data_IF_667358167897
#
_entry.id   IF_667358167897
#
_cell.length_a   1.000
_cell.length_b   1.000
_cell.length_c   1.000
_cell.angle_alpha   90.00
_cell.angle_beta   90.00
_cell.angle_gamma   90.00
#
_symmetry.space_group_name_H-M   'P 1'
#
loop_
_entity.id
_entity.type
_entity.pdbx_description
1 polymer ?
#
# COMPACT_ATOMS: atom_id res chain seq x y z
N UNK A 1 -17.38 53.43 33.11
CA UNK A 1 -15.90 52.64 32.75
C UNK A 1 -16.85 51.38 32.41
N UNK A 2 -16.45 51.38 30.73
CA UNK A 2 -17.27 50.27 30.42
C UNK A 2 -15.94 49.91 29.01
N UNK A 3 -15.43 49.01 29.26
CA UNK A 3 -14.49 48.23 28.76
C UNK A 3 -14.73 47.79 27.00
N UNK A 4 -13.95 47.99 26.06
CA UNK A 4 -14.06 47.90 24.57
C UNK A 4 -13.73 46.18 24.22
N UNK A 5 -15.11 45.48 24.53
CA UNK A 5 -15.26 44.28 23.40
C UNK A 5 -14.10 44.41 22.49
N UNK A 6 -13.28 43.43 22.58
CA UNK A 6 -12.57 43.30 21.34
C UNK A 6 -13.05 41.76 21.15
N UNK A 7 -13.25 42.30 19.33
CA UNK A 7 -14.25 40.84 18.28
C UNK A 7 -12.71 40.36 18.19
N UNK A 8 -12.62 38.52 18.11
CA UNK A 8 -11.98 37.72 17.92
C UNK A 8 -11.86 37.72 16.48
N UNK A 9 -10.83 37.92 15.67
CA UNK A 9 -10.74 38.19 14.03
C UNK A 9 -11.42 37.18 13.30
N UNK A 10 -12.24 37.52 12.38
CA UNK A 10 -13.07 36.62 11.16
C UNK A 10 -12.09 35.40 11.08
N UNK A 11 -11.27 35.50 10.84
CA UNK A 11 -10.06 34.07 10.62
C UNK A 11 -10.31 33.17 11.24
N UNK A 12 -9.84 33.45 12.33
CA UNK A 12 -10.46 32.45 13.48
C UNK A 12 -11.76 31.69 13.62
N UNK A 13 -12.62 32.33 13.48
CA UNK A 13 -13.87 31.65 13.40
C UNK A 13 -13.98 30.96 11.96
N UNK A 14 -13.45 31.24 10.93
CA UNK A 14 -13.17 30.37 9.57
C UNK A 14 -13.18 29.28 9.74
N UNK A 15 -11.53 29.54 10.54
CA UNK A 15 -10.57 28.23 10.73
C UNK A 15 -11.51 27.15 11.69
N UNK A 16 -11.96 27.46 12.95
CA UNK A 16 -13.12 26.67 13.66
C UNK A 16 -13.53 26.44 12.76
N UNK A 17 -14.80 26.94 12.09
CA UNK A 17 -16.02 26.44 11.42
C UNK A 17 -15.44 25.23 10.72
N UNK A 18 -14.35 25.30 9.83
CA UNK A 18 -13.74 24.15 8.76
C UNK A 18 -13.24 23.40 9.21
N UNK A 19 -12.52 23.24 10.41
CA UNK A 19 -11.93 21.92 11.59
C UNK A 19 -13.51 21.31 11.65
N UNK A 20 -14.24 22.28 12.23
CA UNK A 20 -15.57 21.06 13.19
C UNK A 20 -15.84 20.80 12.10
N UNK A 21 -15.73 21.14 10.53
CA UNK A 21 -16.85 20.60 9.48
C UNK A 21 -15.93 19.42 8.63
N UNK A 22 -14.50 19.53 9.11
CA UNK A 22 -13.67 18.46 8.96
C UNK A 22 -13.98 17.14 9.78
N UNK A 23 -14.22 17.49 11.56
CA UNK A 23 -14.17 16.52 12.33
C UNK A 23 -15.46 15.62 12.15
N UNK A 24 -16.81 16.69 11.75
CA UNK A 24 -18.35 16.03 11.90
C UNK A 24 -17.82 15.13 10.22
N UNK A 25 -17.13 15.20 9.45
CA UNK A 25 -16.91 14.80 8.41
C UNK A 25 -16.13 13.76 8.29
N UNK A 26 -14.87 13.17 9.41
CA UNK A 26 -14.30 12.38 9.61
C UNK A 26 -14.89 11.24 10.48
N UNK A 27 -15.89 12.13 11.50
CA UNK A 27 -16.69 11.25 12.19
C UNK A 27 -17.43 10.53 11.69
N UNK A 28 -18.44 11.05 10.60
CA UNK A 28 -19.48 10.24 9.93
C UNK A 28 -18.84 9.32 8.95
N UNK A 29 -17.27 9.25 8.61
CA UNK A 29 -16.51 8.35 7.53
C UNK A 29 -16.36 7.33 8.12
N UNK A 30 -16.27 7.55 10.00
CA UNK A 30 -16.06 6.58 10.61
C UNK A 30 -16.92 5.22 11.10
N UNK A 31 -17.90 5.58 11.23
CA UNK A 31 -19.32 5.00 11.62
C UNK A 31 -19.48 3.92 10.71
N UNK A 32 -19.19 3.45 9.84
CA UNK A 32 -19.20 1.79 8.32
C UNK A 32 -18.07 1.03 9.33
N UNK A 33 -18.43 0.19 9.97
CA UNK A 33 -17.98 -1.35 10.24
C UNK A 33 -16.22 -0.99 10.35
N UNK A 34 -15.97 -0.42 11.90
CA UNK A 34 -14.64 -0.36 12.28
C UNK A 34 -13.94 -1.64 13.18
N UNK A 35 -15.13 -2.95 13.11
CA UNK A 35 -14.70 -3.69 13.79
C UNK A 35 -14.26 -5.49 13.12
N UNK A 36 -13.40 -4.92 12.30
CA UNK A 36 -12.93 -6.22 11.24
C UNK A 36 -11.60 -6.69 11.86
N UNK A 37 -11.12 -6.41 13.16
CA UNK A 37 -10.25 -7.44 13.91
C UNK A 37 -10.23 -6.88 15.41
N UNK A 38 -10.61 -7.78 15.72
CA UNK A 38 -10.76 -7.86 17.26
C UNK A 38 -9.91 -7.05 18.13
N UNK A 39 -8.94 -6.43 17.71
CA UNK A 39 -7.81 -5.90 18.87
C UNK A 39 -8.35 -4.74 18.70
N UNK A 40 -8.03 -3.75 19.65
CA UNK A 40 -8.74 -2.69 20.12
C UNK A 40 -8.03 -1.85 19.60
N UNK A 41 -7.66 -1.07 18.60
CA UNK A 41 -6.45 -0.37 17.89
C UNK A 41 -7.37 1.17 18.06
N UNK A 42 -8.38 1.47 18.14
CA UNK A 42 -9.17 2.98 18.73
C UNK A 42 -8.26 3.29 19.60
N UNK A 43 -8.06 2.65 20.74
CA UNK A 43 -7.54 2.62 22.22
C UNK A 43 -6.41 3.34 21.98
N UNK A 44 -4.89 2.82 21.10
CA UNK A 44 -3.60 2.77 20.45
C UNK A 44 -3.86 4.43 19.71
N UNK A 45 -5.14 4.70 18.73
CA UNK A 45 -4.98 6.16 18.28
C UNK A 45 -4.75 6.83 19.32
N UNK A 46 -5.90 6.87 19.66
CA UNK A 46 -6.48 8.24 21.19
C UNK A 46 -5.15 8.28 21.81
N UNK A 47 -4.49 7.01 22.25
CA UNK A 47 -3.09 7.28 23.27
C UNK A 47 -2.21 7.76 22.17
N UNK A 48 -1.87 7.71 21.13
CA UNK A 48 -1.11 8.09 20.11
C UNK A 48 -1.36 9.85 20.17
N UNK A 49 -2.47 10.26 19.82
CA UNK A 49 -2.72 11.35 19.73
C UNK A 49 -2.58 12.11 20.43
N UNK A 50 -3.20 11.59 21.98
CA UNK A 50 -3.08 11.89 23.43
C UNK A 50 -1.68 12.93 23.60
N UNK A 51 -0.78 11.60 23.44
CA UNK A 51 1.27 11.07 23.59
C UNK A 51 1.59 12.83 22.87
N UNK A 52 1.37 12.78 21.93
CA UNK A 52 1.73 14.02 20.63
C UNK A 52 0.78 15.24 21.00
N UNK A 53 -0.26 15.38 21.22
CA UNK A 53 -0.77 17.08 21.41
C UNK A 53 0.02 17.31 23.06
N UNK A 54 0.21 16.44 24.06
CA UNK A 54 0.89 16.80 25.07
C UNK A 54 2.05 17.02 25.09
N UNK A 55 3.11 16.70 24.24
CA UNK A 55 4.43 16.61 23.50
C UNK A 55 4.84 17.87 22.62
N UNK A 56 3.56 18.35 21.96
CA UNK A 56 3.45 19.52 21.11
C UNK A 56 3.22 20.58 22.49
N UNK A 57 2.17 20.26 23.39
CA UNK A 57 2.01 21.57 24.39
C UNK A 57 2.87 21.91 25.18
N UNK A 58 4.24 20.79 25.76
CA UNK A 58 5.15 21.10 26.65
C UNK A 58 6.07 21.83 25.99
N UNK A 59 6.30 21.27 24.31
CA UNK A 59 7.08 22.32 23.09
C UNK A 59 6.52 23.13 23.00
N UNK A 60 5.53 23.75 22.67
CA UNK A 60 4.66 24.78 22.55
C UNK A 60 5.29 25.68 24.12
N UNK A 61 4.75 25.45 25.53
CA UNK A 61 5.31 26.04 26.55
C UNK A 61 6.62 26.57 27.33
N UNK A 62 7.39 25.23 26.36
CA UNK A 62 8.97 25.39 26.43
C UNK A 62 9.52 26.81 25.58
N UNK A 63 8.94 26.34 24.29
CA UNK A 63 9.19 27.10 22.93
C UNK A 63 8.95 28.74 22.96
N UNK A 64 7.82 28.71 24.24
CA UNK A 64 7.09 30.71 24.32
C UNK A 64 8.10 30.71 25.48
N UNK A 65 8.57 29.96 26.46
CA UNK A 65 8.73 30.31 27.73
C UNK A 65 10.81 30.56 27.27
N UNK A 66 11.47 30.11 26.31
CA UNK A 66 12.67 30.01 25.64
C UNK A 66 12.80 31.14 25.10
N UNK A 67 11.56 31.69 23.85
CA UNK A 67 11.44 33.09 23.05
C UNK A 67 11.23 33.95 24.27
N UNK A 68 10.19 34.22 25.36
CA UNK A 68 10.72 34.57 26.51
C UNK A 68 12.16 35.26 26.62
N UNK A 69 12.39 34.53 27.14
CA UNK A 69 14.12 34.42 27.34
C UNK A 69 15.39 34.98 26.88
N UNK A 70 15.11 34.67 25.62
CA UNK A 70 15.80 35.17 24.33
C UNK A 70 16.00 36.57 24.16
N UNK A 71 14.02 37.19 24.25
CA UNK A 71 13.44 38.19 23.97
C UNK A 71 13.97 39.26 25.04
N UNK A 72 13.55 38.51 26.20
CA UNK A 72 14.07 39.34 27.65
C UNK A 72 15.94 40.13 27.61
N UNK A 73 16.86 38.94 26.96
CA UNK A 73 17.75 38.79 27.05
C UNK A 73 18.50 40.08 25.71
N UNK A 74 17.97 39.69 24.64
CA UNK A 74 18.17 40.97 23.68
C UNK A 74 17.77 42.22 23.81
N UNK A 75 16.51 42.60 24.77
CA UNK A 75 16.46 43.03 25.36
C UNK A 75 16.55 44.40 26.24
N UNK A 76 17.03 43.55 26.91
CA UNK A 76 18.13 44.03 28.55
C UNK A 76 19.38 44.11 27.58
N UNK A 77 20.47 43.82 26.60
CA UNK A 77 21.22 44.54 26.20
C UNK A 77 20.95 45.94 24.87
N UNK A 78 19.80 45.86 24.36
CA UNK A 78 19.40 46.67 23.64
C UNK A 78 18.89 48.14 24.64
N UNK A 79 18.08 48.19 25.84
CA UNK A 79 17.99 48.68 26.97
C UNK A 79 19.22 49.25 27.76
N UNK A 80 20.65 48.56 28.02
CA UNK A 80 21.76 48.93 28.33
C UNK A 80 22.20 49.57 27.34
N UNK A 81 22.41 49.43 25.98
CA UNK A 81 23.07 50.47 24.99
C UNK A 81 22.06 51.59 25.15
N UNK A 82 20.22 51.97 24.88
CA UNK A 82 20.02 53.00 24.99
C UNK A 82 20.38 53.70 26.00
N UNK A 83 20.30 53.41 27.54
CA UNK A 83 20.66 54.00 28.67
C UNK A 83 22.03 54.73 28.98
N UNK A 84 22.93 53.87 28.46
CA UNK A 84 24.67 54.42 28.01
C UNK A 84 24.73 55.41 26.90
N UNK A 85 23.63 55.91 26.40
CA UNK A 85 23.22 56.75 24.46
C UNK A 85 22.61 57.73 25.73
N UNK A 86 21.80 57.36 26.32
CA UNK A 86 20.89 58.61 27.26
C UNK A 86 21.40 59.27 28.34
N UNK A 87 22.39 58.53 28.80
CA UNK A 87 23.03 59.24 29.74
C UNK A 87 24.67 60.23 29.51
N UNK A 88 25.13 59.56 28.31
CA UNK A 88 25.83 60.07 27.62
C UNK A 88 25.63 61.41 26.82
N UNK A 89 24.19 61.51 26.39
CA UNK A 89 23.93 62.58 25.73
C UNK A 89 23.19 63.67 27.07
N UNK A 90 22.93 62.84 28.12
CA UNK A 90 22.26 63.89 29.27
C UNK A 90 23.43 64.16 29.87
N UNK A 91 24.35 63.93 30.11
CA UNK A 91 25.78 64.13 30.67
C UNK A 91 26.37 65.35 29.77
N UNK A 92 26.52 65.48 28.54
CA UNK A 92 26.81 66.66 27.56
C UNK A 92 25.98 67.65 27.57
N UNK A 93 24.64 67.43 27.43
CA UNK A 93 23.61 68.52 27.97
C UNK A 93 23.16 68.95 28.81
N UNK A 94 23.93 68.41 30.42
CA UNK A 94 24.08 68.92 31.75
C UNK A 94 25.36 70.08 31.41
N UNK A 95 26.57 69.88 31.09
CA UNK A 95 27.44 70.35 30.77
C UNK A 95 27.32 71.52 29.55
N UNK A 96 26.38 71.22 29.01
CA UNK A 96 25.80 72.52 27.81
C UNK A 96 25.23 73.42 28.33
N UNK A 97 23.99 73.30 29.43
CA UNK A 97 23.47 73.69 30.41
C UNK A 97 23.89 74.69 31.53
N UNK A 98 25.44 73.87 31.93
CA UNK A 98 26.14 74.69 32.84
C UNK A 98 27.23 75.78 32.13
N UNK A 99 27.56 75.15 31.16
CA UNK A 99 28.60 76.45 30.21
C UNK A 99 26.78 77.52 30.09
N UNK A 100 26.13 76.78 29.40
CA UNK A 100 25.04 78.20 28.72
C UNK A 100 24.33 79.09 30.09
N UNK A 101 24.45 78.43 31.68
CA UNK A 101 24.11 79.31 32.74
C UNK A 101 24.93 79.92 33.27
N UNK A 102 26.57 79.80 33.40
CA UNK A 102 27.57 80.49 32.53
C UNK A 102 27.58 81.44 31.56
N UNK A 103 27.53 81.19 30.62
CA UNK A 103 27.39 81.83 29.52
C UNK A 103 26.39 83.05 29.25
N UNK A 104 25.45 82.20 29.95
CA UNK A 104 24.57 83.53 30.11
C UNK A 104 24.36 84.69 31.61
N UNK A 105 24.76 83.79 32.38
CA UNK A 105 25.59 84.92 33.69
C UNK A 105 26.28 85.82 33.12
N UNK A 106 27.13 86.11 32.04
CA UNK A 106 28.76 86.68 31.87
C UNK A 106 27.64 87.42 30.12
N UNK A 107 26.78 86.99 29.76
CA UNK A 107 26.27 88.18 28.59
C UNK A 107 25.40 89.01 29.40
N UNK A 108 24.90 88.83 30.25
CA UNK A 108 24.52 90.61 30.93
C UNK A 108 25.48 91.30 31.25
N UNK A 109 26.64 91.32 31.20
CA UNK A 109 27.76 92.15 31.87
C UNK A 109 28.81 92.01 30.32
N UNK A 110 28.81 93.24 29.57
CA UNK A 110 29.49 93.32 28.25
C UNK A 110 29.58 92.60 27.15
N UNK A 111 29.17 92.76 26.33
CA UNK A 111 29.23 93.57 25.08
C UNK A 111 31.18 93.81 25.11
N UNK A 112 31.39 92.84 24.03
CA UNK A 112 32.74 93.23 23.20
C UNK A 112 33.95 92.16 23.90
N UNK A 113 34.27 91.31 22.81
CA UNK A 113 35.21 90.86 21.63
C UNK A 113 36.80 89.83 22.67
N UNK A 114 37.08 88.80 21.76
CA UNK A 114 38.05 87.91 22.74
C UNK A 114 37.84 86.91 23.41
N UNK A 115 38.18 85.57 22.96
CA UNK A 115 39.33 85.13 22.36
C UNK A 115 39.35 83.98 22.05
N UNK A 116 39.90 83.92 20.30
CA UNK A 116 40.09 82.92 20.12
C UNK A 116 40.95 81.80 20.98
N UNK A 117 41.09 81.02 21.58
CA UNK A 117 42.04 79.97 21.93
C UNK A 117 41.28 79.03 22.60
N UNK A 118 40.26 78.37 22.46
CA UNK A 118 39.45 77.11 22.91
C UNK A 118 38.89 76.54 22.07
N UNK A 119 39.54 76.55 20.55
CA UNK A 119 39.38 75.72 19.45
C UNK A 119 40.21 74.67 19.23
N UNK A 120 41.35 74.75 19.78
CA UNK A 120 42.06 73.75 19.98
C UNK A 120 42.10 72.04 20.39
N UNK A 121 41.73 72.36 21.81
CA UNK A 121 41.43 71.12 22.36
C UNK A 121 39.72 70.53 22.27
N UNK A 122 38.89 70.77 21.46
CA UNK A 122 38.19 70.01 20.69
C UNK A 122 37.72 69.95 19.45
N UNK A 123 39.38 70.26 18.96
CA UNK A 123 39.45 69.24 17.71
C UNK A 123 39.83 67.92 17.63
N UNK A 124 40.92 67.66 18.99
CA UNK A 124 41.47 66.43 18.99
C UNK A 124 40.88 65.44 19.83
N UNK A 125 39.57 66.15 20.13
CA UNK A 125 38.49 64.70 20.53
C UNK A 125 37.55 64.83 19.70
N UNK A 126 36.82 65.64 18.45
CA UNK A 126 36.44 65.37 17.07
C UNK A 126 37.20 64.46 16.21
N UNK A 127 38.29 64.10 16.10
CA UNK A 127 39.14 63.43 15.29
C UNK A 127 38.93 61.92 15.27
N UNK A 128 38.94 61.64 17.11
CA UNK A 128 39.08 60.12 17.31
C UNK A 128 37.69 59.12 16.77
N UNK A 129 36.60 60.06 17.04
CA UNK A 129 35.01 59.62 17.60
C UNK A 129 35.11 59.35 15.38
N UNK A 130 35.57 60.38 14.51
CA UNK A 130 35.39 60.59 13.22
C UNK A 130 36.47 59.04 12.27
N UNK A 131 37.51 58.94 13.09
CA UNK A 131 38.18 57.32 12.91
C UNK A 131 37.02 56.53 13.21
N UNK A 132 36.97 56.11 13.98
CA UNK A 132 35.94 54.95 14.28
C UNK A 132 34.26 54.87 13.35
N UNK A 133 33.90 56.14 13.04
CA UNK A 133 32.84 56.41 12.16
C UNK A 133 33.33 55.67 10.57
N UNK A 134 34.29 55.89 10.11
CA UNK A 134 35.24 55.75 8.97
C UNK A 134 35.07 54.46 8.91
N UNK A 135 35.28 53.55 9.96
CA UNK A 135 35.88 52.08 10.07
C UNK A 135 34.64 51.60 10.57
N UNK A 136 33.57 52.10 11.50
CA UNK A 136 32.05 51.15 11.39
C UNK A 136 31.39 51.10 9.50
N UNK A 137 31.60 52.44 9.01
CA UNK A 137 30.89 52.58 7.73
C UNK A 137 31.90 51.79 6.34
N UNK A 138 33.17 50.99 6.60
CA UNK A 138 33.34 49.91 5.83
C UNK A 138 32.83 48.71 6.47
N UNK A 139 33.35 48.55 7.72
CA UNK A 139 32.34 46.89 8.19
C UNK A 139 30.97 46.97 7.87
N UNK A 140 30.37 48.03 7.88
CA UNK A 140 28.52 48.63 7.72
C UNK A 140 28.74 48.06 5.74
N UNK A 141 29.78 48.43 5.24
CA UNK A 141 29.50 48.19 3.42
C UNK A 141 29.82 46.84 3.08
N UNK A 142 31.19 46.08 4.03
CA UNK A 142 31.50 44.74 3.79
C UNK A 142 30.06 43.88 4.29
N UNK A 143 29.84 44.06 5.63
CA UNK A 143 28.76 43.46 5.73
C UNK A 143 27.30 43.16 4.80
N UNK A 144 26.97 44.62 3.85
CA UNK A 144 25.75 44.85 3.12
C UNK A 144 26.23 44.02 2.01
N UNK A 145 27.70 43.81 1.64
CA UNK A 145 28.57 43.38 0.08
C UNK A 145 27.51 41.63 0.65
N UNK A 146 27.93 41.10 1.51
CA UNK A 146 27.82 39.88 2.01
C UNK A 146 26.31 39.28 2.09
N UNK A 147 26.06 40.23 2.72
CA UNK A 147 24.22 39.75 2.25
C UNK A 147 23.97 40.07 1.21
N UNK A 148 24.16 40.64 0.03
CA UNK A 148 23.69 40.65 -1.12
C UNK A 148 23.95 39.75 -1.91
N UNK A 149 25.04 39.19 -1.49
CA UNK A 149 25.43 37.67 -1.96
C UNK A 149 24.80 36.42 -1.82
N UNK A 150 24.17 36.26 -0.29
CA UNK A 150 23.62 35.55 0.39
C UNK A 150 22.18 35.37 0.07
N UNK A 151 21.83 36.76 -0.32
CA UNK A 151 20.36 37.08 -1.02
C UNK A 151 20.21 36.89 -2.90
N UNK A 152 21.61 36.41 -3.02
CA UNK A 152 21.21 36.30 -4.59
C UNK A 152 21.16 34.62 -4.82
N UNK A 153 22.42 34.05 -3.83
CA UNK A 153 22.60 32.63 -3.37
C UNK A 153 21.00 31.66 -3.59
N UNK A 154 19.95 32.70 -2.15
CA UNK A 154 18.92 32.12 -1.84
C UNK A 154 17.94 32.21 -2.49
N UNK A 155 18.18 33.56 -3.69
CA UNK A 155 17.10 33.43 -4.99
C UNK A 155 17.29 32.03 -6.08
N UNK A 156 18.37 32.03 -6.14
CA UNK A 156 18.97 31.03 -6.71
C UNK A 156 18.89 29.46 -6.47
N UNK A 157 18.78 29.12 -5.24
CA UNK A 157 18.17 27.73 -4.29
C UNK A 157 16.50 28.03 -4.65
N UNK A 158 16.13 29.06 -4.44
CA UNK A 158 14.58 29.04 -4.48
C UNK A 158 13.92 28.29 -5.85
N UNK A 159 14.85 29.34 -6.72
CA UNK A 159 14.21 29.05 -8.34
C UNK A 159 14.35 27.24 -8.84
N UNK A 160 15.82 26.73 -8.06
CA UNK A 160 16.12 25.01 -8.31
C UNK A 160 15.01 24.70 -7.37
N UNK A 161 14.98 24.87 -5.94
CA UNK A 161 13.79 24.40 -4.93
C UNK A 161 12.25 24.61 -5.56
N UNK A 162 11.51 25.23 -6.65
CA UNK A 162 11.02 25.48 -7.39
C UNK A 162 10.68 24.53 -8.42
N UNK A 163 11.93 24.24 -9.71
CA UNK A 163 11.95 23.18 -10.75
C UNK A 163 12.08 21.95 -9.84
N UNK A 164 12.68 21.55 -8.76
CA UNK A 164 12.18 20.09 -8.01
C UNK A 164 11.23 19.91 -7.54
N UNK A 165 10.64 21.04 -7.19
CA UNK A 165 9.16 20.58 -6.75
C UNK A 165 8.14 20.64 -8.19
N UNK A 166 8.24 21.28 -8.97
CA UNK A 166 7.55 21.03 -10.49
C UNK A 166 7.93 19.34 -11.12
N UNK A 167 8.86 19.04 -10.36
CA UNK A 167 9.55 17.45 -11.40
C UNK A 167 8.67 16.57 -10.15
N UNK A 168 9.31 16.94 -9.01
CA UNK A 168 8.16 16.48 -8.15
C UNK A 168 6.72 15.41 -8.53
N UNK A 169 5.96 16.80 -8.56
CA UNK A 169 4.99 16.87 -9.05
C UNK A 169 4.25 15.92 -10.24
N UNK A 170 5.16 16.30 -11.23
CA UNK A 170 5.31 15.79 -12.27
C UNK A 170 4.98 14.40 -12.47
N UNK A 171 6.52 13.76 -11.33
CA UNK A 171 6.56 12.52 -11.42
C UNK A 171 5.33 11.42 -10.61
N UNK A 172 5.06 12.43 -10.05
CA UNK A 172 4.12 11.76 -8.62
C UNK A 172 2.51 11.67 -9.33
N UNK A 173 2.38 12.19 -10.18
CA UNK A 173 1.49 12.44 -11.16
C UNK A 173 1.36 11.24 -12.13
N UNK A 174 2.33 11.19 -12.54
CA UNK A 174 2.65 9.73 -13.34
C UNK A 174 2.49 8.87 -12.90
N UNK A 175 3.19 8.37 -11.63
CA UNK A 175 3.00 7.43 -10.94
C UNK A 175 1.58 7.15 -10.44
N UNK A 176 0.97 8.34 -9.84
CA UNK A 176 -0.42 7.74 -10.21
C UNK A 176 -1.24 7.34 -11.09
N UNK A 177 -0.98 7.92 -12.58
CA UNK A 177 -1.73 7.90 -13.58
C UNK A 177 -0.89 5.91 -13.61
N UNK A 178 0.05 5.43 -14.00
CA UNK A 178 0.62 4.49 -14.09
C UNK A 178 -0.32 3.58 -13.29
N UNK A 179 0.21 3.33 -12.07
CA UNK A 179 -0.19 2.69 -11.31
C UNK A 179 -1.96 2.18 -11.18
N UNK A 180 -2.82 3.23 -11.75
CA UNK A 180 -4.26 2.87 -12.05
C UNK A 180 -4.50 2.38 -13.47
N UNK A 181 -3.45 2.56 -14.09
CA UNK A 181 -3.37 1.90 -15.83
C UNK A 181 -2.97 0.32 -15.47
N UNK A 182 -2.37 0.04 -14.59
CA UNK A 182 -1.40 -1.46 -14.19
C UNK A 182 -2.71 -1.93 -13.52
N UNK A 183 -3.30 -1.75 -12.73
CA UNK A 183 -4.48 -1.88 -11.72
C UNK A 183 -5.27 -2.44 -13.14
N UNK A 184 -5.78 -1.56 -13.53
CA UNK A 184 -6.92 -1.66 -14.84
C UNK A 184 -6.52 -2.95 -15.70
N UNK A 185 -5.55 -2.91 -15.90
CA UNK A 185 -4.78 -4.08 -17.00
C UNK A 185 -4.83 -5.47 -16.11
N UNK A 186 -4.31 -5.34 -15.33
CA UNK A 186 -4.26 -6.40 -14.06
C UNK A 186 -6.05 -7.17 -14.08
N UNK A 187 -6.54 -5.87 -13.62
CA UNK A 187 -8.50 -6.43 -13.69
C UNK A 187 -8.91 -7.22 -14.47
N UNK A 188 -9.01 -5.97 -15.91
CA UNK A 188 -8.59 -6.69 -17.55
C UNK A 188 -8.93 -7.83 -17.68
N UNK A 189 -7.61 -8.46 -17.69
CA UNK A 189 -6.59 -9.25 -17.48
C UNK A 189 -7.21 -10.98 -16.79
N UNK A 190 -7.25 -10.20 -15.40
CA UNK A 190 -8.46 -11.52 -14.61
C UNK A 190 -9.30 -11.64 -14.62
N UNK A 191 -9.96 -10.73 -15.36
CA UNK A 191 -11.19 -11.12 -15.35
C UNK A 191 -11.79 -12.35 -17.46
N UNK A 192 -10.79 -12.03 -18.15
CA UNK A 192 -10.48 -12.78 -19.40
C UNK A 192 -10.33 -13.86 -19.21
N UNK A 193 -8.75 -14.09 -18.18
CA UNK A 193 -8.53 -15.46 -17.39
C UNK A 193 -9.71 -16.16 -16.93
N UNK A 194 -10.58 -15.48 -15.89
CA UNK A 194 -11.38 -15.74 -15.54
C UNK A 194 -12.97 -16.76 -16.09
N UNK A 195 -12.87 -15.71 -17.04
CA UNK A 195 -14.15 -16.29 -18.27
C UNK A 195 -13.52 -17.46 -19.14
N UNK A 196 -12.44 -17.50 -19.26
CA UNK A 196 -12.19 -18.50 -19.78
C UNK A 196 -12.14 -19.84 -19.05
N UNK A 197 -11.63 -19.82 -17.96
CA UNK A 197 -11.90 -21.03 -17.19
C UNK A 197 -13.39 -21.53 -16.64
N UNK A 198 -14.11 -20.40 -16.46
CA UNK A 198 -15.43 -20.82 -16.74
C UNK A 198 -15.85 -21.30 -18.24
N UNK A 199 -15.62 -20.84 -18.76
CA UNK A 199 -16.17 -21.72 -20.39
C UNK A 199 -15.29 -23.40 -20.54
N UNK A 200 -13.67 -23.52 -19.90
CA UNK A 200 -13.52 -24.94 -19.70
C UNK A 200 -14.32 -25.79 -18.65
N UNK A 201 -14.49 -25.06 -17.42
CA UNK A 201 -15.36 -25.82 -16.76
C UNK A 201 -16.77 -26.19 -16.84
N UNK A 202 -17.26 -25.10 -18.03
CA UNK A 202 -18.31 -25.89 -18.71
C UNK A 202 -18.16 -26.69 -19.70
N UNK A 203 -17.28 -27.22 -20.40
CA UNK A 203 -17.01 -28.18 -21.53
C UNK A 203 -16.72 -29.42 -20.64
N UNK A 204 -15.71 -29.12 -19.95
CA UNK A 204 -15.72 -29.93 -18.49
C UNK A 204 -16.76 -31.02 -18.26
N UNK A 205 -17.79 -30.19 -17.97
CA UNK A 205 -19.03 -30.56 -16.86
C UNK A 205 -19.94 -31.28 -18.30
N UNK A 206 -19.98 -30.92 -19.53
CA UNK A 206 -20.62 -31.45 -20.66
C UNK A 206 -19.89 -32.72 -20.68
N UNK A 207 -18.81 -32.94 -21.18
CA UNK A 207 -18.05 -34.35 -21.23
C UNK A 207 -17.94 -35.32 -20.31
N UNK A 208 -18.25 -34.42 -18.68
CA UNK A 208 -18.63 -35.62 -18.07
C UNK A 208 -19.84 -36.12 -18.19
N UNK A 209 -20.44 -35.35 -18.22
CA UNK A 209 -22.15 -35.58 -18.88
C UNK A 209 -22.36 -36.79 -19.82
N UNK A 210 -21.94 -36.61 -20.56
CA UNK A 210 -21.58 -37.66 -21.90
C UNK A 210 -20.96 -39.06 -21.72
N UNK A 211 -20.04 -38.69 -21.03
CA UNK A 211 -19.47 -39.94 -20.46
C UNK A 211 -20.25 -40.70 -19.47
N UNK A 212 -20.81 -39.64 -18.47
CA UNK A 212 -21.89 -40.89 -17.90
C UNK A 212 -23.16 -41.47 -18.47
N UNK A 213 -23.44 -40.96 -19.53
CA UNK A 213 -24.67 -41.35 -20.38
C UNK A 213 -23.87 -42.86 -21.22
N UNK A 214 -22.61 -42.87 -21.56
CA UNK A 214 -22.38 -44.07 -22.10
C UNK A 214 -21.87 -45.01 -21.10
N UNK A 215 -21.63 -44.36 -20.01
CA UNK A 215 -21.59 -45.13 -18.67
C UNK A 215 -23.17 -46.33 -18.34
N UNK A 216 -24.15 -45.17 -18.48
CA UNK A 216 -25.70 -45.87 -18.23
C UNK A 216 -25.26 -47.20 -19.15
N UNK A 217 -25.39 -46.95 -20.45
CA UNK A 217 -25.92 -47.71 -21.37
C UNK A 217 -24.53 -48.80 -21.81
N UNK A 218 -23.82 -48.87 -21.17
CA UNK A 218 -22.82 -49.61 -21.08
C UNK A 218 -23.49 -50.76 -19.84
N UNK A 219 -23.77 -50.18 -18.41
CA UNK A 219 -24.64 -50.99 -17.46
C UNK A 219 -25.45 -51.76 -18.02
N UNK A 220 -26.44 -50.95 -18.77
CA UNK A 220 -27.68 -51.76 -18.98
C UNK A 220 -27.15 -52.79 -20.06
N UNK A 221 -26.52 -52.53 -21.27
CA UNK A 221 -26.01 -53.47 -22.19
C UNK A 221 -24.93 -55.07 -21.30
N UNK A 222 -24.44 -54.43 -20.22
CA UNK A 222 -23.60 -55.61 -19.74
C UNK A 222 -24.98 -56.57 -18.51
N UNK A 223 -26.21 -55.94 -18.03
CA UNK A 223 -26.82 -56.38 -17.46
C UNK A 223 -27.80 -56.96 -18.18
N UNK A 224 -28.20 -56.57 -19.49
CA UNK A 224 -28.81 -57.84 -20.61
C UNK A 224 -28.18 -58.69 -20.79
N UNK A 225 -26.94 -58.91 -21.15
CA UNK A 225 -25.82 -60.02 -21.40
C UNK A 225 -25.78 -61.17 -19.95
N UNK A 226 -25.76 -60.59 -19.09
CA UNK A 226 -25.69 -61.44 -18.06
C UNK A 226 -27.12 -62.18 -17.64
N UNK A 227 -28.48 -61.31 -17.94
CA UNK A 227 -30.00 -61.55 -18.35
C UNK A 227 -29.70 -62.93 -19.43
N UNK A 228 -29.10 -62.66 -20.29
CA UNK A 228 -29.41 -63.83 -21.79
C UNK A 228 -28.25 -65.02 -20.69
N UNK A 229 -27.11 -64.98 -19.97
CA UNK A 229 -26.29 -65.83 -19.53
C UNK A 229 -27.21 -67.14 -18.81
N UNK A 230 -27.72 -65.87 -17.74
CA UNK A 230 -28.71 -66.89 -16.56
C UNK A 230 -29.86 -67.73 -17.68
N UNK A 231 -30.44 -67.00 -18.27
CA UNK A 231 -31.49 -67.98 -19.14
C UNK A 231 -31.51 -69.02 -20.11
N UNK A 232 -29.72 -69.40 -20.60
CA UNK A 232 -28.92 -69.91 -21.13
C UNK A 232 -28.71 -71.14 -19.95
N UNK A 233 -28.21 -70.74 -19.24
CA UNK A 233 -27.93 -71.54 -17.67
C UNK A 233 -28.93 -72.09 -17.15
N UNK A 234 -30.20 -71.74 -17.08
CA UNK A 234 -31.58 -72.24 -16.81
C UNK A 234 -31.92 -72.79 -17.81
N UNK A 235 -31.65 -73.42 -18.75
CA UNK A 235 -32.15 -74.23 -20.10
C UNK A 235 -30.82 -74.92 -20.11
N UNK A 236 -29.69 -75.14 -19.29
CA UNK A 236 -28.61 -76.18 -19.57
C UNK A 236 -29.49 -77.17 -17.93
N UNK A 237 -29.20 -76.30 -17.27
CA UNK A 237 -29.92 -77.09 -16.13
C UNK A 237 -31.25 -77.70 -16.18
N UNK A 238 -32.36 -77.18 -16.61
CA UNK A 238 -33.30 -78.39 -17.58
C UNK A 238 -33.10 -79.59 -18.30
N UNK A 239 -32.19 -79.43 -19.35
CA UNK A 239 -31.79 -80.62 -20.53
C UNK A 239 -31.34 -81.25 -19.27
N UNK A 240 -30.11 -81.11 -18.44
CA UNK A 240 -29.58 -81.37 -17.77
C UNK A 240 -30.36 -82.49 -16.78
N UNK A 241 -31.18 -81.95 -16.35
CA UNK A 241 -32.48 -82.91 -15.32
C UNK A 241 -33.38 -83.66 -16.14
N UNK A 242 -33.47 -83.03 -17.30
CA UNK A 242 -34.23 -84.51 -18.52
C UNK A 242 -33.03 -85.40 -18.64
N UNK A 243 -32.18 -85.09 -19.21
CA UNK A 243 -30.98 -86.39 -19.50
C UNK A 243 -30.81 -87.00 -18.49
N UNK A 244 -31.08 -86.51 -17.21
CA UNK A 244 -30.61 -87.62 -16.16
C UNK A 244 -32.27 -88.51 -15.81
N UNK A 245 -33.12 -87.89 -16.14
CA UNK A 245 -34.55 -88.64 -16.20
C UNK A 245 -34.55 -89.93 -17.01
N UNK A 246 -33.62 -89.97 -18.20
CA UNK A 246 -33.77 -90.82 -19.01
C UNK A 246 -32.88 -91.54 -18.96
N UNK A 247 -31.51 -91.14 -18.50
CA UNK A 247 -30.90 -92.26 -18.03
C UNK A 247 -31.26 -93.13 -16.69
N UNK A 248 -32.01 -92.70 -15.97
CA UNK A 248 -32.63 -93.60 -14.98
C UNK A 248 -33.34 -94.73 -15.20
N UNK A 249 -34.70 -94.05 -16.36
CA UNK A 249 -35.39 -94.77 -17.17
C UNK A 249 -34.67 -95.85 -17.83
N UNK A 250 -33.56 -95.52 -18.58
CA UNK A 250 -32.69 -96.19 -19.00
C UNK A 250 -31.98 -97.88 -18.18
N UNK A 251 -31.55 -97.18 -17.29
CA UNK A 251 -31.55 -98.41 -15.78
C UNK A 251 -32.63 -99.17 -15.81
N UNK A 252 -33.71 -98.72 -15.66
CA UNK A 252 -34.61 -99.37 -15.48
C UNK A 252 -35.60 -100.50 -16.01
N UNK A 253 -35.05 -100.28 -17.54
CA UNK A 253 -35.17 -100.69 -18.65
C UNK A 253 -34.20 -101.83 -19.02
N UNK A 254 -33.13 -101.56 -18.57
CA UNK A 254 -31.75 -101.87 -18.71
C UNK A 254 -31.24 -103.46 -17.98
N UNK A 255 -32.44 -103.59 -17.03
CA UNK A 255 -32.43 -104.73 -15.86
C UNK A 255 -33.25 -106.16 -16.01
N UNK A 256 -33.57 -106.16 -17.28
CA UNK A 256 -34.61 -107.19 -18.01
C UNK A 256 -33.61 -107.83 -19.22
N UNK A 257 -32.63 -107.66 -19.33
CA UNK A 257 -31.55 -108.28 -20.77
C UNK A 257 -30.31 -108.31 -20.39
N UNK A 258 -29.94 -109.93 -19.87
CA UNK A 258 -28.90 -110.08 -20.34
C UNK A 258 -28.54 -111.46 -21.42
N UNK A 259 -27.72 -110.91 -21.90
CA UNK A 259 -27.02 -111.82 -22.99
C UNK A 259 -27.35 -111.22 -24.41
N UNK A 260 -25.97 -110.74 -25.14
CA UNK A 260 -26.01 -110.24 -26.14
C UNK A 260 -24.76 -109.33 -27.11
N UNK A 261 -23.86 -110.05 -27.01
CA UNK A 261 -22.72 -109.49 -27.83
C UNK A 261 -21.86 -108.41 -28.09
N UNK A 262 -20.68 -108.40 -27.86
CA UNK A 262 -19.60 -107.53 -28.00
C UNK A 262 -20.06 -107.08 -29.49
N UNK A 263 -19.81 -105.91 -30.45
CA UNK A 263 -19.15 -105.32 -31.46
C UNK A 263 -18.26 -104.24 -30.98
N UNK A 264 -16.92 -104.46 -30.89
CA UNK A 264 -16.16 -103.51 -31.03
C UNK A 264 -16.41 -103.15 -32.50
N UNK A 265 -16.45 -101.62 -32.57
CA UNK A 265 -16.66 -101.48 -33.80
C UNK A 265 -15.54 -99.95 -33.96
N UNK A 266 -14.11 -99.92 -34.25
CA UNK A 266 -13.27 -99.60 -34.13
C UNK A 266 -13.75 -98.12 -35.81
N UNK A 267 -14.12 -96.93 -35.87
CA UNK A 267 -14.31 -96.88 -37.08
C UNK A 267 -13.37 -95.17 -36.94
N UNK A 268 -11.94 -95.43 -37.46
CA UNK A 268 -11.19 -94.51 -38.29
C UNK A 268 -11.73 -93.39 -39.65
N UNK A 269 -11.74 -92.07 -38.97
CA UNK A 269 -11.80 -91.57 -39.82
C UNK A 269 -10.90 -90.39 -39.56
N UNK A 270 -9.88 -90.40 -40.73
CA UNK A 270 -9.10 -89.21 -40.48
C UNK A 270 -10.06 -88.19 -41.73
N UNK A 271 -9.91 -87.33 -41.11
CA UNK A 271 -10.56 -86.19 -41.86
C UNK A 271 -9.37 -84.44 -41.42
N UNK A 272 -8.60 -84.63 -41.99
CA UNK A 272 -7.90 -83.05 -42.12
C UNK A 272 -7.22 -82.20 -41.21
N UNK A 273 -6.35 -82.11 -40.67
CA UNK A 273 -5.78 -81.23 -40.27
C UNK A 273 -5.53 -79.98 -41.54
N UNK A 274 -6.27 -78.92 -41.20
CA UNK A 274 -6.51 -77.53 -41.45
C UNK A 274 -6.06 -76.13 -40.58
N UNK A 275 -4.62 -76.33 -40.17
CA UNK A 275 -4.66 -75.19 -39.17
C UNK A 275 -4.48 -74.07 -40.01
N UNK A 276 -5.19 -72.96 -39.07
CA UNK A 276 -5.06 -71.56 -39.22
C UNK A 276 -5.70 -70.56 -37.98
N UNK A 277 -4.71 -70.36 -37.33
CA UNK A 277 -4.42 -69.22 -36.53
C UNK A 277 -6.02 -68.40 -36.14
N UNK A 278 -6.14 -67.96 -35.14
CA UNK A 278 -7.51 -66.90 -34.67
C UNK A 278 -7.18 -66.74 -33.67
N UNK A 279 -5.96 -67.29 -32.27
CA UNK A 279 -5.91 -66.22 -31.39
C UNK A 279 -5.71 -64.55 -31.14
N UNK A 280 -6.53 -64.17 -31.54
CA UNK A 280 -6.28 -62.72 -32.12
C UNK A 280 -7.50 -61.93 -32.05
N UNK A 281 -8.13 -61.65 -30.65
CA UNK A 281 -9.34 -60.91 -30.70
C UNK A 281 -9.07 -60.34 -29.23
N UNK A 282 -8.82 -60.98 -27.95
CA UNK A 282 -9.09 -60.63 -26.94
C UNK A 282 -7.76 -59.97 -26.25
N UNK A 283 -7.10 -60.10 -27.34
CA UNK A 283 -5.66 -59.26 -26.29
C UNK A 283 -5.51 -57.75 -26.91
N UNK A 284 -6.50 -56.82 -28.00
CA UNK A 284 -6.45 -56.05 -28.39
C UNK A 284 -7.08 -54.72 -27.36
N UNK A 285 -8.45 -55.42 -27.48
CA UNK A 285 -9.52 -55.08 -26.55
C UNK A 285 -8.27 -54.72 -25.43
N UNK A 286 -8.11 -55.63 -24.36
CA UNK A 286 -7.02 -55.37 -23.18
C UNK A 286 -6.11 -54.33 -23.34
N UNK A 287 -5.52 -54.03 -24.33
CA UNK A 287 -4.14 -53.33 -24.60
C UNK A 287 -4.83 -51.79 -25.15
N UNK A 288 -6.28 -51.40 -25.52
CA UNK A 288 -6.51 -49.92 -25.72
C UNK A 288 -6.74 -49.65 -23.99
N UNK A 289 -7.39 -49.99 -23.18
CA UNK A 289 -7.23 -49.72 -22.08
C UNK A 289 -6.56 -49.37 -21.10
N UNK A 290 -4.97 -49.12 -21.64
CA UNK A 290 -3.49 -49.11 -20.92
C UNK A 290 -3.10 -48.08 -21.33
N UNK A 291 -3.32 -47.26 -22.71
CA UNK A 291 -2.99 -46.24 -23.47
C UNK A 291 -3.73 -44.69 -23.21
N UNK A 292 -4.28 -44.70 -22.21
CA UNK A 292 -4.66 -43.26 -21.85
C UNK A 292 -3.59 -42.74 -20.22
N UNK A 293 -2.79 -42.63 -20.82
CA UNK A 293 -1.93 -41.70 -19.32
C UNK A 293 -1.04 -41.37 -20.06
N UNK A 294 -0.22 -40.17 -20.34
CA UNK A 294 -0.01 -39.02 -19.26
C UNK A 294 -0.46 -38.17 -20.70
N UNK A 295 -1.45 -37.15 -19.80
CA UNK A 295 -1.33 -35.84 -19.98
C UNK A 295 -1.49 -34.78 -19.08
N UNK A 296 -0.58 -34.85 -17.81
CA UNK A 296 -0.34 -33.91 -17.26
C UNK A 296 0.90 -33.44 -17.09
N UNK A 297 1.54 -33.51 -17.83
CA UNK A 297 3.24 -32.65 -17.92
C UNK A 297 2.58 -31.41 -19.06
N UNK A 298 1.79 -31.01 -19.20
CA UNK A 298 2.10 -29.69 -19.96
C UNK A 298 1.30 -28.00 -19.16
N UNK A 299 1.42 -28.47 -17.81
CA UNK A 299 1.39 -27.39 -17.32
C UNK A 299 2.38 -26.53 -16.22
N UNK A 300 3.81 -26.70 -17.12
CA UNK A 300 4.62 -26.31 -15.89
C UNK A 300 5.25 -25.65 -16.70
N UNK A 301 5.64 -24.80 -18.28
CA UNK A 301 6.27 -24.09 -18.51
C UNK A 301 5.40 -22.86 -19.56
N UNK A 302 4.54 -22.16 -18.79
CA UNK A 302 4.94 -20.38 -19.46
C UNK A 302 4.49 -19.53 -18.38
#
# INVERSE_FOLDING_TARGET
MEEPQATPQPYFRLVLEVQHRMVVALHQSTGADSNSYGFPWEWVIWAATGFFAVLFFFLWRGFRSVRSWLYVEREKKLAEMLSRLIEEKRQLLEKLKYEGQEVESSLNDASFEKEATEEQSLEATCEKPNRFNVELDEEILRLVKELKEEKSKQSEQNELMADISKRIQSLEDETKSLKSQVALNENSQLQESQKQLLQEAEVWKEQVSELNKQKITLEDSKVHAEQVLNDKDNHIRTLTECLLKMKDWAAILGEDRKDGENLELEMNSESENGGRNGTKSLSSHFLISCQCLPLADQMRSN
#
